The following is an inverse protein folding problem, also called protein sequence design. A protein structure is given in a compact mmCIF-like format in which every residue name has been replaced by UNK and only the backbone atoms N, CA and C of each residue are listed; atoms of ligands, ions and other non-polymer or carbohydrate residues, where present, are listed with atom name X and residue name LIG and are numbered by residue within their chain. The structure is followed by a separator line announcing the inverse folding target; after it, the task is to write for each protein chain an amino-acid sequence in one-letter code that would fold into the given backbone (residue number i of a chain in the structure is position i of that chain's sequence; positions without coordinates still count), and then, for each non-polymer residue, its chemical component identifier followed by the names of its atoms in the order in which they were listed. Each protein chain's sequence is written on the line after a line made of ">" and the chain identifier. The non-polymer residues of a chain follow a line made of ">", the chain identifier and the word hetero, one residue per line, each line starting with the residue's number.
data_IF_195730616212
#
_entry.id   IF_195730616212
#
_cell.length_a   1.000
_cell.length_b   1.000
_cell.length_c   1.000
_cell.angle_alpha   90.00
_cell.angle_beta   90.00
_cell.angle_gamma   90.00
#
_symmetry.space_group_name_H-M   'P 1'
#
loop_
_entity.id
_entity.type
_entity.pdbx_description
1 polymer ?
#
# COMPACT_ATOMS: atom_id res chain seq x y z
N UNK A 1 -8.57 10.82 3.57
CA UNK A 1 -9.53 9.55 3.42
C UNK A 1 -9.07 9.98 1.71
N UNK A 2 -8.69 9.09 0.52
CA UNK A 2 -9.01 8.66 -0.61
C UNK A 2 -10.49 9.47 -1.59
N UNK A 3 -10.37 10.20 -1.98
CA UNK A 3 -11.99 10.71 -2.06
C UNK A 3 -13.09 10.23 -3.16
N UNK A 4 -11.80 9.65 -4.11
CA UNK A 4 -12.98 8.73 -5.07
C UNK A 4 -12.27 7.15 -5.16
N UNK A 5 -11.52 6.29 -4.01
CA UNK A 5 -10.95 5.43 -4.25
C UNK A 5 -12.28 4.30 -3.27
N UNK A 6 -12.78 3.51 -4.10
CA UNK A 6 -13.66 2.25 -3.19
C UNK A 6 -12.85 1.13 -2.33
N UNK A 7 -13.10 1.76 -1.29
CA UNK A 7 -11.91 1.07 0.26
C UNK A 7 -12.88 0.06 0.59
N UNK A 8 -12.19 -1.62 1.39
CA UNK A 8 -12.96 -2.19 1.85
C UNK A 8 -12.78 -2.60 3.08
N UNK A 9 -13.50 -3.33 3.72
CA UNK A 9 -13.47 -3.78 4.93
C UNK A 9 -12.64 -4.49 5.75
N UNK A 10 -12.26 -5.24 4.93
CA UNK A 10 -10.93 -6.71 5.12
C UNK A 10 -10.14 -6.45 3.68
N UNK A 11 -8.43 -6.67 4.03
CA UNK A 11 -7.47 -6.76 2.94
C UNK A 11 -7.82 -7.90 2.01
N UNK A 12 -7.10 -8.50 0.97
CA UNK A 12 -7.25 -9.51 0.63
C UNK A 12 -6.33 -10.76 1.39
N UNK A 13 -7.00 -11.59 1.65
CA UNK A 13 -6.70 -12.99 2.78
C UNK A 13 -5.74 -13.36 2.29
N UNK A 14 -5.47 -13.67 0.89
CA UNK A 14 -3.65 -13.76 0.63
C UNK A 14 -2.55 -13.54 1.51
N UNK A 15 -2.73 -12.14 1.08
CA UNK A 15 -1.50 -11.19 1.02
C UNK A 15 -1.14 -11.13 2.67
N UNK A 16 -0.28 -10.57 3.08
CA UNK A 16 0.63 -10.78 3.55
C UNK A 16 0.81 -9.25 4.70
N UNK A 17 0.92 -9.06 5.79
CA UNK A 17 1.15 -7.74 6.56
C UNK A 17 3.00 -6.78 5.63
N UNK A 18 2.97 -6.08 5.04
CA UNK A 18 4.43 -4.98 4.89
C UNK A 18 5.15 -6.10 6.42
N UNK A 19 6.56 -6.55 5.96
CA UNK A 19 7.45 -6.34 6.99
C UNK A 19 8.26 -5.18 6.92
N UNK A 20 9.35 -4.66 8.19
CA UNK A 20 10.68 -4.00 7.56
C UNK A 20 11.83 -4.09 6.65
N UNK A 21 12.18 -5.66 6.41
CA UNK A 21 12.61 -6.60 5.69
C UNK A 21 12.09 -6.69 4.25
N UNK A 22 11.20 -5.90 3.63
CA UNK A 22 10.50 -6.03 2.86
C UNK A 22 10.85 -4.60 1.93
N UNK A 23 11.22 -3.48 2.83
CA UNK A 23 11.43 -2.49 2.06
C UNK A 23 12.82 -2.70 1.61
N UNK A 24 12.07 -2.80 0.27
CA UNK A 24 13.39 -2.88 -0.76
C UNK A 24 12.97 -2.41 -2.28
N UNK A 25 13.72 -2.18 -2.99
CA UNK A 25 13.66 -1.59 -4.59
C UNK A 25 12.50 -2.98 -5.40
N UNK A 26 12.16 -4.06 -4.71
CA UNK A 26 11.48 -4.78 -5.34
C UNK A 26 10.39 -4.60 -5.18
N UNK A 27 9.58 -3.54 -4.49
CA UNK A 27 8.32 -3.12 -4.08
C UNK A 27 8.21 -2.17 -5.00
N UNK A 28 8.83 -1.56 -5.40
CA UNK A 28 8.22 -0.78 -6.85
C UNK A 28 7.52 -1.51 -8.01
N UNK A 29 6.87 -0.49 -8.41
CA UNK A 29 5.63 -1.51 -9.40
C UNK A 29 4.63 -2.47 -9.29
N UNK A 30 4.61 -2.17 -7.47
CA UNK A 30 3.20 -3.52 -7.09
C UNK A 30 2.47 -2.60 -6.85
N UNK A 31 1.14 -3.57 -6.85
CA UNK A 31 -0.20 -3.22 -6.10
C UNK A 31 -0.05 -3.98 -4.59
N UNK A 32 -0.55 -3.06 -3.95
CA UNK A 32 -0.63 -3.15 -2.54
C UNK A 32 -2.03 -2.84 -1.89
N UNK A 33 -2.55 -3.07 -0.72
CA UNK A 33 -3.82 -2.58 -0.23
C UNK A 33 -3.21 -1.68 1.29
N UNK A 34 -3.36 -0.31 1.40
CA UNK A 34 -2.92 0.50 2.53
C UNK A 34 -4.64 0.88 3.24
N UNK A 35 -4.00 0.71 4.78
CA UNK A 35 -5.20 0.65 5.10
C UNK A 35 -5.43 2.30 5.93
N UNK A 36 -6.79 2.83 6.02
CA UNK A 36 -7.13 4.32 5.88
C UNK A 36 -7.54 4.33 7.42
N UNK A 37 -6.89 4.70 8.69
CA UNK A 37 -7.71 4.88 10.10
C UNK A 37 -9.13 5.00 10.24
N UNK A 38 -9.12 6.91 9.34
CA UNK A 38 -10.64 7.26 9.87
C UNK A 38 -11.33 6.91 9.39
N UNK A 39 -11.55 6.03 8.18
CA UNK A 39 -12.66 5.20 7.76
C UNK A 39 -12.93 3.88 8.05
N UNK A 40 -11.56 3.24 8.38
CA UNK A 40 -11.42 1.87 8.73
C UNK A 40 -11.40 1.06 7.62
N UNK A 41 -10.74 1.52 6.50
CA UNK A 41 -10.90 0.66 5.04
C UNK A 41 -9.78 0.62 4.47
N UNK A 42 -9.35 -0.48 3.48
CA UNK A 42 -8.00 -0.60 3.05
C UNK A 42 -8.46 -0.66 1.12
N UNK A 43 -7.44 0.11 1.30
CA UNK A 43 -7.18 0.74 -0.68
C UNK A 43 -6.46 0.27 -1.35
N UNK A 44 -6.71 -0.35 -2.30
CA UNK A 44 -6.10 -0.83 -3.37
C UNK A 44 -5.07 0.63 -3.76
N UNK A 45 -3.72 0.39 -3.90
CA UNK A 45 -2.63 1.38 -4.26
C UNK A 45 -1.46 0.84 -5.08
N UNK A 46 -1.41 1.34 -5.95
CA UNK A 46 0.03 0.87 -6.28
C UNK A 46 1.17 1.89 -6.23
N UNK A 47 2.56 1.33 -6.04
CA UNK A 47 3.92 1.93 -5.43
C UNK A 47 4.55 2.49 -6.90
N UNK A 48 4.32 3.82 -6.83
CA UNK A 48 5.40 4.32 -8.11
C UNK A 48 6.98 4.36 -8.10
N UNK A 49 7.19 4.90 -6.86
CA UNK A 49 8.38 5.23 -6.75
C UNK A 49 8.44 4.66 -5.17
N UNK A 50 9.93 4.31 -4.65
CA UNK A 50 10.37 4.48 -3.53
C UNK A 50 11.82 4.87 -3.13
N UNK A 51 11.83 5.48 -2.34
CA UNK A 51 13.09 5.61 -1.61
C UNK A 51 13.49 5.01 -0.53
N UNK A 52 14.37 3.41 -0.64
CA UNK A 52 14.63 2.87 0.81
C UNK A 52 15.68 3.45 1.67
N UNK A 53 16.21 4.24 1.29
CA UNK A 53 17.14 5.21 2.26
C UNK A 53 16.14 6.11 3.32
N UNK A 54 15.47 7.03 2.74
CA UNK A 54 14.46 7.91 3.68
C UNK A 54 13.41 6.78 3.99
N UNK A 55 12.81 5.31 3.48
CA UNK A 55 12.33 4.62 3.74
C UNK A 55 10.79 5.36 3.45
N UNK A 56 10.57 5.98 2.10
CA UNK A 56 9.23 6.40 1.71
C UNK A 56 9.00 5.77 0.47
N UNK A 57 7.61 6.48 0.19
CA UNK A 57 7.52 5.69 -1.17
C UNK A 57 5.83 6.88 -1.33
N UNK A 58 6.13 6.95 -3.03
CA UNK A 58 4.75 7.45 -3.83
C UNK A 58 3.52 6.43 -3.74
N UNK A 59 2.91 6.62 -3.82
CA UNK A 59 1.70 5.80 -4.23
C UNK A 59 0.73 6.72 -5.24
N UNK A 60 -0.27 5.82 -5.80
CA UNK A 60 -1.60 5.91 -6.59
C UNK A 60 -2.39 5.01 -6.07
N UNK A 61 -3.19 6.02 -5.74
CA UNK A 61 -4.58 5.18 -5.22
C UNK A 61 -5.25 4.87 -6.70
N UNK A 62 -5.96 3.86 -6.70
CA UNK A 62 -6.64 3.10 -7.77
C UNK A 62 -8.49 2.80 -6.81
N UNK A 63 -9.31 3.71 -8.32
CA UNK A 63 -9.43 4.20 -9.29
C UNK A 63 -9.10 5.94 -9.42
N UNK A 64 -8.66 5.93 -7.81
CA UNK A 64 -9.17 7.87 -8.22
C UNK A 64 -7.71 8.96 -8.80
N UNK A 65 -6.67 7.60 -8.86
CA UNK A 65 -5.49 7.86 -9.24
C UNK A 65 -4.76 9.49 -8.35
N UNK A 66 -5.37 9.20 -7.24
CA UNK A 66 -4.35 10.47 -6.06
C UNK A 66 -3.18 10.05 -5.94
N UNK A 67 -2.09 11.32 -6.07
CA UNK A 67 -1.05 10.55 -5.58
C UNK A 67 -0.32 11.11 -3.99
N UNK A 68 -0.30 10.09 -3.25
CA UNK A 68 0.77 10.61 -2.00
C UNK A 68 1.88 9.72 -1.70
N UNK A 69 2.22 10.71 -0.81
CA UNK A 69 3.68 10.11 -0.12
C UNK A 69 3.64 9.53 0.75
N UNK A 70 4.18 8.20 1.58
CA UNK A 70 4.11 7.64 2.63
C UNK A 70 5.30 7.20 3.42
N UNK A 71 5.05 7.48 4.85
CA UNK A 71 6.64 6.59 5.40
C UNK A 71 6.35 5.34 5.69
N UNK A 72 7.20 4.34 5.05
CA UNK A 72 6.85 2.89 5.43
C UNK A 72 7.25 2.75 6.47
N UNK A 73 8.26 2.89 7.08
CA UNK A 73 8.03 2.97 8.76
C UNK A 73 6.93 2.44 9.36
N UNK A 74 6.65 3.52 9.50
CA UNK A 74 5.34 4.40 10.41
C UNK A 74 4.40 2.76 9.68
N UNK A 75 3.92 2.51 7.91
CA UNK A 75 2.90 1.60 7.50
C UNK A 75 3.49 0.60 8.32
N UNK A 76 4.67 0.09 7.90
CA UNK A 76 5.21 -1.40 8.45
C UNK A 76 5.00 -1.53 9.70
N UNK A 77 5.27 -0.76 11.14
CA UNK A 77 5.04 -0.99 12.01
C UNK A 77 3.83 -1.13 12.79
N UNK A 78 2.50 -0.17 11.85
CA UNK A 78 1.13 -0.09 12.51
C UNK A 78 0.69 -0.93 11.98
N UNK A 79 1.29 -2.03 10.28
CA UNK A 79 0.71 -2.66 10.10
C UNK A 79 -0.67 -2.61 8.95
N UNK A 80 -0.47 -1.20 8.30
CA UNK A 80 -1.24 -0.66 7.44
C UNK A 80 -1.12 -0.91 6.13
N UNK A 81 -0.22 -1.85 5.78
CA UNK A 81 0.26 -2.34 4.32
C UNK A 81 -0.07 -4.20 4.09
N UNK A 82 -0.49 -4.22 3.04
CA UNK A 82 -0.93 -5.64 2.79
C UNK A 82 -0.12 -5.77 1.19
N UNK A 83 1.15 -6.37 1.36
CA UNK A 83 1.68 -6.82 0.10
C UNK A 83 0.76 -8.03 -0.61
N UNK A 84 0.48 -7.89 -1.72
CA UNK A 84 -0.64 -8.54 -2.72
C UNK A 84 0.43 -10.06 -3.00
N UNK A 85 -0.15 -10.75 -3.68
CA UNK A 85 0.92 -12.41 -4.00
C UNK A 85 0.83 -11.77 -5.37
N UNK A 86 2.40 -12.44 -5.44
CA UNK A 86 2.50 -11.72 -6.98
C UNK A 86 2.37 -12.74 -7.99
N UNK A 87 1.12 -12.44 -8.23
CA UNK A 87 0.41 -13.48 -9.58
C UNK A 87 -1.29 -13.46 -9.35
N UNK A 88 -2.15 -12.50 -10.19
CA UNK A 88 -3.42 -12.14 -9.52
C UNK A 88 -4.16 -11.47 -10.09
N UNK A 89 -3.98 -10.18 -10.92
CA UNK A 89 -4.94 -10.20 -11.37
C UNK A 89 -4.76 -10.77 -13.24
N UNK A 90 -5.82 -11.58 -13.13
CA UNK A 90 -6.92 -12.37 -14.01
C UNK A 90 -7.97 -11.73 -14.50
#
# INVERSE_FOLDING_TARGET
>A
MPASANGSKHPDPRGRRLQHDDITPRLQGKYTELYWPDDALWYLVYIDRIDVRAKTANIIYYPSEELEELDLDEIAKDGHMVLLPQGGLQ
#
